data_IF_079245396794
#
_entry.id   IF_079245396794
#
_cell.length_a   1.000
_cell.length_b   1.000
_cell.length_c   1.000
_cell.angle_alpha   90.00
_cell.angle_beta   90.00
_cell.angle_gamma   90.00
#
_symmetry.space_group_name_H-M   'P 1'
#
loop_
_entity.id
_entity.type
_entity.pdbx_description
1 polymer ?
#
# COMPACT_ATOMS: atom_id res chain seq x y z
N UNK A 1 83.27 21.17 -13.06
CA UNK A 1 83.45 19.63 -12.09
C UNK A 1 82.23 18.90 -11.67
N UNK A 2 82.34 17.74 -10.99
CA UNK A 2 80.68 17.12 -10.51
C UNK A 2 79.51 17.48 -9.68
N UNK A 3 78.58 17.16 -10.27
CA UNK A 3 77.60 16.34 -9.26
C UNK A 3 77.54 15.72 -8.72
N UNK A 4 76.47 14.98 -8.46
CA UNK A 4 75.35 15.35 -9.22
C UNK A 4 73.98 14.51 -8.39
N UNK A 5 72.50 14.49 -8.78
CA UNK A 5 71.16 14.09 -8.72
C UNK A 5 70.00 14.55 -8.95
N UNK A 6 68.81 14.45 -9.38
CA UNK A 6 67.94 12.81 -9.52
C UNK A 6 66.85 12.64 -8.92
N UNK A 7 65.77 11.97 -9.70
CA UNK A 7 65.54 11.54 -10.73
C UNK A 7 63.94 11.34 -11.40
N UNK A 8 63.65 11.00 -12.90
CA UNK A 8 62.64 10.75 -13.31
C UNK A 8 62.14 9.58 -12.68
N UNK A 9 60.36 9.48 -12.99
CA UNK A 9 59.75 9.67 -14.50
C UNK A 9 59.34 8.73 -15.28
N UNK A 10 58.10 8.77 -15.90
CA UNK A 10 57.49 8.21 -16.76
C UNK A 10 57.73 7.71 -18.17
N UNK A 11 57.04 6.31 -18.68
CA UNK A 11 56.53 5.75 -19.74
C UNK A 11 56.02 4.09 -19.59
N UNK A 12 54.80 3.84 -20.20
CA UNK A 12 53.78 4.66 -21.55
C UNK A 12 53.96 3.19 -22.42
N UNK A 13 52.38 3.50 -22.84
CA UNK A 13 51.96 2.83 -24.65
C UNK A 13 50.52 2.67 -24.46
N UNK A 14 49.80 2.60 -25.38
CA UNK A 14 48.73 2.24 -26.27
C UNK A 14 48.18 1.42 -27.34
N UNK A 15 47.41 1.08 -27.94
CA UNK A 15 45.87 1.87 -28.35
C UNK A 15 45.14 0.67 -29.04
N UNK A 16 43.66 1.55 -28.93
CA UNK A 16 42.61 0.88 -29.57
C UNK A 16 41.36 -0.42 -29.56
N UNK A 17 40.48 -0.19 -30.02
CA UNK A 17 39.43 -0.91 -30.03
C UNK A 17 38.97 -2.14 -30.50
N UNK A 18 38.47 -2.94 -30.74
CA UNK A 18 36.88 -3.20 -30.68
C UNK A 18 36.34 -5.07 -30.73
N UNK A 19 35.18 -4.74 -30.07
CA UNK A 19 34.86 -6.43 -29.91
C UNK A 19 33.20 -6.36 -28.90
N UNK A 20 32.16 -6.87 -29.60
CA UNK A 20 31.01 -7.31 -28.74
C UNK A 20 30.78 -8.29 -28.06
N UNK A 21 29.89 -7.59 -27.37
CA UNK A 21 29.35 -8.90 -25.78
C UNK A 21 29.05 -10.48 -26.46
N UNK A 22 29.40 -11.71 -25.57
CA UNK A 22 27.42 -11.90 -25.25
C UNK A 22 27.31 -12.24 -23.99
N UNK A 23 26.34 -12.65 -23.63
CA UNK A 23 25.71 -12.05 -22.35
C UNK A 23 25.38 -13.39 -21.44
N UNK A 24 26.40 -13.76 -20.97
CA UNK A 24 26.30 -14.74 -19.71
C UNK A 24 27.52 -14.09 -18.35
N UNK A 25 27.19 -15.47 -17.52
CA UNK A 25 28.37 -15.14 -16.02
C UNK A 25 28.23 -13.99 -14.80
N UNK A 26 27.26 -13.13 -14.85
CA UNK A 26 26.96 -12.42 -13.46
C UNK A 26 26.32 -13.01 -12.14
N UNK A 27 25.83 -14.53 -12.84
CA UNK A 27 25.17 -15.23 -11.79
C UNK A 27 26.02 -16.67 -10.97
N UNK A 28 27.04 -15.77 -11.53
CA UNK A 28 28.35 -16.98 -11.16
C UNK A 28 29.09 -16.48 -9.55
N UNK A 29 29.49 -15.20 -9.72
CA UNK A 29 30.16 -14.47 -8.58
C UNK A 29 29.49 -14.92 -7.36
N UNK A 30 28.11 -14.42 -7.14
CA UNK A 30 27.53 -14.32 -5.86
C UNK A 30 27.28 -15.92 -5.13
N UNK A 31 27.86 -16.93 -5.87
CA UNK A 31 27.71 -18.31 -5.21
C UNK A 31 29.23 -19.16 -4.19
N UNK A 32 30.00 -17.83 -4.33
CA UNK A 32 31.49 -18.66 -3.33
C UNK A 32 32.03 -17.52 -2.37
N UNK A 33 31.11 -16.89 -1.56
CA UNK A 33 31.76 -15.97 -0.62
C UNK A 33 31.02 -16.84 0.48
N UNK A 34 32.22 -17.03 1.39
CA UNK A 34 31.97 -17.75 2.68
C UNK A 34 30.80 -16.54 3.36
N UNK A 35 29.76 -17.79 4.43
CA UNK A 35 29.10 -16.97 5.55
C UNK A 35 30.18 -16.39 6.71
N UNK A 36 29.42 -14.91 6.34
CA UNK A 36 29.98 -14.19 7.82
C UNK A 36 29.16 -14.80 8.75
N UNK A 37 29.85 -15.11 9.97
CA UNK A 37 30.20 -15.36 10.99
C UNK A 37 29.96 -14.38 11.99
N UNK A 38 29.47 -14.24 13.47
CA UNK A 38 28.55 -13.43 14.53
C UNK A 38 28.56 -11.83 13.65
N UNK A 39 26.80 -11.30 13.37
CA UNK A 39 26.52 -10.60 13.48
C UNK A 39 25.86 -10.34 14.85
N UNK A 40 26.45 -9.52 15.62
CA UNK A 40 25.89 -8.58 16.99
C UNK A 40 24.49 -8.29 16.79
N UNK A 41 23.65 -8.86 17.34
CA UNK A 41 22.23 -8.57 17.62
C UNK A 41 22.17 -7.25 18.35
N UNK A 42 22.29 -5.76 17.92
CA UNK A 42 22.40 -4.33 18.91
C UNK A 42 20.30 -4.79 19.27
N UNK A 43 20.02 -5.13 20.55
CA UNK A 43 18.96 -5.16 21.10
C UNK A 43 17.84 -4.48 20.58
N UNK A 44 16.57 -5.24 19.66
CA UNK A 44 15.61 -4.26 19.05
C UNK A 44 15.04 -2.99 20.26
N UNK A 45 14.62 -1.85 19.95
CA UNK A 45 14.32 -1.07 20.12
C UNK A 45 12.63 -1.42 20.38
N UNK A 46 12.04 -1.79 21.53
CA UNK A 46 11.09 -2.34 22.07
C UNK A 46 10.52 -0.63 22.35
N UNK A 47 9.51 -0.53 21.67
CA UNK A 47 8.50 0.95 21.58
C UNK A 47 8.57 1.52 23.05
N UNK A 48 9.43 2.13 23.25
CA UNK A 48 9.23 2.81 24.98
C UNK A 48 8.42 2.76 25.55
N UNK A 49 8.31 2.33 26.83
CA UNK A 49 6.80 1.88 27.21
C UNK A 49 6.58 2.95 28.37
N UNK A 50 7.62 3.85 29.04
CA UNK A 50 7.36 4.62 29.82
C UNK A 50 7.23 6.24 29.44
N UNK A 51 6.19 7.10 29.09
CA UNK A 51 5.84 7.99 28.64
C UNK A 51 5.10 8.87 30.40
N UNK A 52 5.09 8.50 31.20
CA UNK A 52 4.37 9.38 32.20
C UNK A 52 4.31 11.05 31.79
N UNK A 53 2.50 10.98 32.03
CA UNK A 53 1.91 11.98 31.69
C UNK A 53 2.33 13.48 32.38
N UNK A 54 3.37 13.59 32.67
CA UNK A 54 3.22 15.10 33.19
C UNK A 54 2.70 16.17 32.76
N UNK A 55 1.26 16.10 33.69
CA UNK A 55 0.64 17.89 33.79
C UNK A 55 1.14 19.08 34.39
N UNK A 56 1.67 19.55 33.50
CA UNK A 56 2.07 20.78 34.58
C UNK A 56 1.12 21.90 34.42
N UNK A 57 1.31 22.50 35.69
CA UNK A 57 -0.55 23.56 35.72
C UNK A 57 0.72 24.75 36.35
N UNK A 58 1.37 25.76 35.04
CA UNK A 58 1.82 26.91 35.77
C UNK A 58 2.23 27.86 34.80
N UNK A 59 1.82 28.59 33.81
CA UNK A 59 1.57 30.35 34.74
C UNK A 59 1.15 31.11 34.21
N UNK A 60 0.65 32.56 34.18
CA UNK A 60 0.25 33.40 33.55
C UNK A 60 1.69 34.38 34.23
N UNK A 61 2.34 35.22 33.05
CA UNK A 61 2.54 36.22 32.68
C UNK A 61 3.66 37.10 31.80
N UNK A 62 3.37 38.27 31.20
CA UNK A 62 3.73 38.43 29.90
C UNK A 62 4.60 39.10 28.99
N UNK A 63 4.84 39.03 28.07
CA UNK A 63 5.60 40.43 26.63
C UNK A 63 6.83 40.93 26.52
N UNK A 64 6.93 40.59 25.97
CA UNK A 64 8.17 41.69 24.96
C UNK A 64 7.96 41.24 23.88
N UNK A 65 8.27 42.87 23.09
CA UNK A 65 8.52 42.94 21.35
C UNK A 65 9.56 43.54 20.61
N UNK A 66 9.77 42.28 19.48
CA UNK A 66 11.25 42.92 18.61
C UNK A 66 10.60 43.09 17.57
N UNK A 67 10.73 43.72 16.58
CA UNK A 67 10.76 44.48 15.42
C UNK A 67 11.84 44.37 14.31
N UNK A 68 11.49 43.87 12.86
CA UNK A 68 12.85 43.81 11.97
C UNK A 68 12.74 43.16 10.56
N UNK A 69 11.82 44.36 9.98
CA UNK A 69 12.29 44.11 8.36
C UNK A 69 12.45 43.55 7.25
N UNK A 70 12.07 43.37 6.24
CA UNK A 70 11.83 42.68 4.95
C UNK A 70 13.16 43.41 3.78
N UNK A 71 13.62 42.67 3.15
CA UNK A 71 14.10 42.15 1.65
C UNK A 71 13.50 42.61 0.61
N UNK A 72 13.84 43.38 -0.65
CA UNK A 72 13.02 43.26 -1.85
C UNK A 72 13.98 42.40 -2.98
N UNK A 73 13.34 41.64 -4.00
CA UNK A 73 13.45 41.58 -5.58
C UNK A 73 14.57 42.59 -6.18
N UNK A 74 14.92 42.19 -7.00
CA UNK A 74 14.89 42.06 -8.24
C UNK A 74 15.79 41.40 -9.89
N UNK A 75 14.62 40.45 -10.65
CA UNK A 75 14.59 40.42 -12.10
C UNK A 75 16.03 39.88 -12.42
N UNK A 76 16.55 39.81 -14.02
CA UNK A 76 15.73 39.71 -15.33
C UNK A 76 17.03 38.45 -16.14
N UNK A 77 16.23 38.45 -17.66
CA UNK A 77 15.44 37.53 -17.97
C UNK A 77 15.38 37.45 -19.32
N UNK A 78 15.95 36.54 -20.50
CA UNK A 78 15.62 36.83 -22.06
C UNK A 78 15.98 35.36 -22.70
N UNK A 79 15.13 34.94 -23.38
CA UNK A 79 14.81 34.67 -25.12
C UNK A 79 16.41 34.71 -25.67
N UNK A 80 16.49 34.21 -26.46
CA UNK A 80 15.55 33.31 -27.75
C UNK A 80 16.10 31.88 -28.52
N UNK A 81 15.88 31.43 -29.58
CA UNK A 81 15.05 31.36 -30.91
C UNK A 81 14.81 30.07 -31.30
N UNK A 82 13.90 29.78 -32.52
CA UNK A 82 13.90 28.43 -33.49
C UNK A 82 14.45 29.48 -34.54
N UNK A 83 14.41 28.49 -36.02
CA UNK A 83 13.52 28.17 -36.60
C UNK A 83 13.17 26.82 -37.22
N UNK A 84 13.08 26.60 -39.19
CA UNK A 84 12.13 25.30 -39.36
C UNK A 84 12.27 25.04 -40.94
N UNK A 85 11.91 23.99 -41.41
CA UNK A 85 11.68 23.59 -42.71
C UNK A 85 12.68 22.67 -42.73
N UNK A 86 12.43 21.76 -44.38
CA UNK A 86 11.49 21.48 -45.01
C UNK A 86 11.78 20.20 -45.89
N UNK A 87 10.47 19.48 -46.39
CA UNK A 87 10.33 18.80 -47.40
C UNK A 87 11.03 17.19 -48.10
N UNK A 88 10.93 16.34 -48.67
CA UNK A 88 9.50 16.14 -49.31
C UNK A 88 9.40 14.36 -49.68
N UNK A 89 8.18 14.25 -49.96
CA UNK A 89 7.96 12.95 -50.79
C UNK A 89 8.67 12.02 -51.55
N UNK A 90 8.02 10.58 -51.59
CA UNK A 90 7.19 10.47 -52.55
C UNK A 90 6.94 8.56 -52.67
N UNK A 91 5.57 8.29 -52.37
CA UNK A 91 5.53 7.19 -53.93
C UNK A 91 6.15 5.46 -53.58
N UNK A 92 5.25 4.18 -53.86
CA UNK A 92 3.39 4.08 -54.40
C UNK A 92 3.90 2.78 -54.57
N UNK A 93 2.45 1.98 -54.44
CA UNK A 93 1.83 0.91 -54.75
C UNK A 93 2.66 -0.56 -54.37
N UNK A 94 1.66 -2.09 -54.43
CA UNK A 94 0.22 -1.85 -55.00
C UNK A 94 0.03 -3.46 -55.40
N UNK A 95 -1.51 -3.83 -54.43
CA UNK A 95 -1.96 -4.78 -55.12
C UNK A 95 -2.03 -6.23 -55.41
N UNK A 96 -2.91 -7.31 -55.23
CA UNK A 96 -3.01 -8.51 -55.30
C UNK A 96 -2.74 -9.32 -54.43
N UNK A 97 -4.31 -10.26 -54.00
CA UNK A 97 -4.33 -11.42 -54.33
C UNK A 97 -3.82 -12.63 -55.09
N UNK A 98 -4.01 -13.35 -53.84
CA UNK A 98 -5.18 -14.64 -53.71
C UNK A 98 -5.22 -15.93 -54.45
N UNK A 99 -4.98 -16.49 -54.51
CA UNK A 99 -5.65 -17.67 -53.92
C UNK A 99 -4.90 -19.25 -53.54
N UNK A 100 -6.32 -20.26 -53.16
CA UNK A 100 -6.31 -21.30 -52.24
C UNK A 100 -6.11 -22.83 -53.39
N UNK A 101 -6.37 -24.42 -53.42
CA UNK A 101 -5.57 -24.90 -52.23
C UNK A 101 -5.44 -26.12 -53.18
N UNK A 102 -4.45 -27.15 -52.54
CA UNK A 102 -4.59 -29.01 -53.45
C UNK A 102 -4.46 -29.20 -51.65
N UNK A 103 -5.61 -30.73 -52.49
CA UNK A 103 -5.09 -31.62 -50.92
C UNK A 103 -5.06 -33.63 -51.61
N UNK A 104 -4.93 -33.87 -50.54
CA UNK A 104 -5.31 -35.76 -51.42
C UNK A 104 -3.80 -35.78 -51.52
N UNK A 105 -2.99 -37.34 -51.39
CA UNK A 105 -3.98 -38.93 -51.19
C UNK A 105 -3.01 -39.00 -49.74
N UNK A 106 -3.71 -39.93 -49.57
CA UNK A 106 -3.83 -41.25 -48.22
C UNK A 106 -3.00 -42.32 -48.73
N UNK A 107 -1.89 -42.65 -47.40
CA UNK A 107 -1.80 -44.29 -47.86
C UNK A 107 -2.06 -45.05 -46.52
N UNK A 108 -2.66 -45.88 -46.34
CA UNK A 108 -2.15 -46.87 -45.15
C UNK A 108 -0.72 -47.58 -45.41
N UNK A 109 -0.11 -48.41 -44.76
CA UNK A 109 -0.66 -49.64 -43.16
C UNK A 109 0.81 -49.23 -42.70
N UNK A 110 0.60 -50.11 -41.13
CA UNK A 110 0.81 -51.48 -40.71
C UNK A 110 1.12 -51.32 -39.33
N UNK A 111 0.62 -52.38 -38.37
CA UNK A 111 0.29 -52.58 -37.20
C UNK A 111 1.35 -52.44 -36.10
N UNK A 112 1.78 -52.38 -35.47
CA UNK A 112 2.65 -53.20 -34.74
C UNK A 112 2.54 -52.94 -32.74
N UNK A 113 3.11 -54.38 -32.18
CA UNK A 113 2.52 -54.72 -31.02
C UNK A 113 2.91 -53.78 -29.96
N UNK A 114 1.97 -53.79 -28.89
CA UNK A 114 2.27 -52.46 -27.59
C UNK A 114 3.89 -53.09 -26.66
N UNK A 115 4.63 -52.74 -26.37
CA UNK A 115 5.48 -53.01 -25.00
C UNK A 115 5.05 -52.66 -24.22
N UNK A 116 5.89 -53.70 -23.37
CA UNK A 116 5.44 -54.02 -21.47
C UNK A 116 5.69 -52.39 -20.88
N UNK A 117 4.97 -51.75 -20.41
CA UNK A 117 4.94 -50.26 -19.33
C UNK A 117 6.07 -50.69 -18.43
N UNK A 118 7.42 -50.22 -18.31
CA UNK A 118 8.19 -50.66 -17.47
C UNK A 118 7.64 -49.58 -16.50
N UNK A 119 7.59 -49.66 -15.01
CA UNK A 119 7.21 -48.70 -14.07
C UNK A 119 8.05 -47.43 -13.49
N UNK A 120 8.16 -46.15 -13.81
CA UNK A 120 8.35 -45.24 -13.61
C UNK A 120 9.05 -45.11 -12.27
N UNK A 121 10.55 -45.18 -11.62
CA UNK A 121 11.10 -45.06 -10.67
C UNK A 121 11.16 -44.16 -10.58
N UNK A 122 10.06 -43.12 -9.74
CA UNK A 122 10.94 -41.61 -8.88
C UNK A 122 11.84 -41.47 -8.26
N UNK A 123 12.76 -41.12 -8.43
CA UNK A 123 14.05 -40.96 -7.99
C UNK A 123 13.81 -40.57 -6.81
N UNK A 124 14.12 -40.28 -5.34
CA UNK A 124 14.42 -39.41 -4.25
C UNK A 124 15.30 -38.61 -4.38
N UNK A 125 14.97 -37.98 -5.19
CA UNK A 125 16.28 -36.39 -5.25
C UNK A 125 16.53 -35.68 -4.13
N UNK A 126 17.09 -35.64 -3.35
CA UNK A 126 17.68 -34.67 -2.21
C UNK A 126 16.74 -34.15 -1.76
N UNK A 127 16.04 -34.10 -0.92
CA UNK A 127 15.43 -33.17 0.25
C UNK A 127 16.09 -31.92 0.81
N UNK A 128 16.19 -30.87 -0.27
CA UNK A 128 16.70 -29.63 0.40
C UNK A 128 15.36 -29.17 1.51
N UNK A 129 15.67 -29.00 2.38
CA UNK A 129 14.86 -28.23 4.02
C UNK A 129 13.72 -27.35 2.84
N UNK A 130 12.74 -27.38 3.23
CA UNK A 130 11.81 -26.25 2.41
C UNK A 130 11.74 -25.53 2.90
N UNK A 131 12.67 -24.15 2.81
CA UNK A 131 12.82 -22.38 3.61
C UNK A 131 11.35 -22.38 3.77
N UNK A 132 10.68 -21.85 4.67
CA UNK A 132 9.50 -21.27 4.74
C UNK A 132 8.92 -20.43 3.92
N UNK A 133 8.40 -20.14 3.19
CA UNK A 133 7.88 -19.44 2.27
C UNK A 133 7.20 -18.02 3.15
N UNK A 134 7.74 -16.49 3.13
CA UNK A 134 7.56 -15.67 3.76
C UNK A 134 6.24 -15.53 4.15
N UNK A 135 5.56 -14.96 4.31
CA UNK A 135 3.61 -14.55 4.85
C UNK A 135 3.42 -13.67 2.70
N UNK A 136 4.09 -13.13 2.72
CA UNK A 136 3.75 -12.45 1.24
C UNK A 136 3.87 -13.34 0.16
N UNK A 137 5.34 -13.96 -0.04
CA UNK A 137 5.08 -15.29 -0.47
C UNK A 137 3.64 -16.31 -0.92
N UNK A 138 3.46 -16.53 0.49
CA UNK A 138 2.23 -17.43 0.77
C UNK A 138 0.97 -16.65 0.15
N UNK A 139 0.59 -15.88 0.49
CA UNK A 139 -0.41 -14.61 -0.02
C UNK A 139 -0.40 -14.73 -1.45
N UNK A 140 0.71 -14.36 -2.29
CA UNK A 140 0.48 -14.17 -3.26
C UNK A 140 0.54 -15.46 -3.98
N UNK A 141 0.88 -17.02 -3.89
CA UNK A 141 0.40 -18.09 -4.23
C UNK A 141 -1.26 -18.35 -3.81
N UNK A 142 -1.48 -18.24 -2.90
CA UNK A 142 -3.04 -18.44 -2.54
C UNK A 142 -3.68 -17.32 -3.58
N UNK A 143 -3.49 -16.27 -3.90
CA UNK A 143 -4.37 -15.52 -4.88
C UNK A 143 -4.01 -15.75 -6.10
N UNK A 144 -2.95 -16.56 -6.60
CA UNK A 144 -2.97 -16.99 -7.94
C UNK A 144 -3.57 -18.79 -7.99
N UNK A 145 -3.91 -19.28 -6.80
CA UNK A 145 -4.81 -20.60 -7.31
C UNK A 145 -5.90 -20.20 -6.56
N UNK A 146 -6.37 -18.86 -5.99
CA UNK A 146 -7.86 -18.56 -6.08
C UNK A 146 -8.46 -17.54 -6.79
N UNK A 147 -7.78 -16.39 -7.39
CA UNK A 147 -8.47 -15.61 -8.50
C UNK A 147 -8.03 -15.39 -9.63
N UNK A 148 -6.55 -15.41 -9.95
CA UNK A 148 -5.91 -16.03 -11.08
C UNK A 148 -4.28 -15.73 -10.78
N UNK A 149 -3.46 -16.19 -11.73
CA UNK A 149 -2.24 -15.71 -11.56
C UNK A 149 -1.50 -13.87 -11.84
N UNK A 150 -2.29 -13.43 -12.93
CA UNK A 150 -3.15 -11.88 -13.09
C UNK A 150 -3.17 -10.93 -11.76
N UNK A 151 -4.15 -11.83 -11.16
CA UNK A 151 -4.39 -10.96 -9.85
C UNK A 151 -3.10 -10.96 -9.21
N UNK A 152 -2.50 -12.24 -8.34
CA UNK A 152 -1.26 -12.67 -7.87
C UNK A 152 -0.03 -11.68 -8.21
N UNK A 153 -0.08 -11.47 -9.84
CA UNK A 153 1.47 -10.99 -10.34
C UNK A 153 0.73 -9.55 -9.83
N UNK A 154 -0.24 -8.55 -10.12
CA UNK A 154 -0.21 -7.40 -9.92
C UNK A 154 -0.59 -6.92 -8.56
N UNK A 155 -0.84 -8.14 -7.78
CA UNK A 155 -0.33 -7.44 -6.04
C UNK A 155 1.21 -7.58 -5.58
N UNK A 156 1.53 -8.83 -6.53
CA UNK A 156 2.95 -9.03 -6.16
C UNK A 156 3.87 -8.02 -6.27
N UNK A 157 3.94 -7.28 -7.56
CA UNK A 157 4.08 -5.92 -8.09
C UNK A 157 3.82 -4.88 -7.21
N UNK A 158 2.42 -4.28 -7.00
CA UNK A 158 1.93 -3.40 -6.46
C UNK A 158 2.14 -3.36 -4.64
N UNK A 159 2.90 -4.06 -3.95
CA UNK A 159 2.74 -4.66 -2.76
C UNK A 159 4.41 -4.50 -2.81
N UNK A 160 5.12 -5.22 -3.99
CA UNK A 160 6.91 -4.99 -3.46
C UNK A 160 7.20 -3.75 -3.80
N UNK A 161 6.34 -2.95 -4.51
CA UNK A 161 6.70 -1.18 -4.29
C UNK A 161 6.33 -0.64 -2.91
N UNK A 162 4.39 -0.79 -3.06
CA UNK A 162 4.47 0.30 -2.00
C UNK A 162 4.42 -0.10 -0.68
N UNK A 163 4.94 -1.16 -0.40
CA UNK A 163 5.40 -1.70 0.63
C UNK A 163 6.81 -2.17 1.39
N UNK A 164 7.76 -1.44 0.25
CA UNK A 164 8.87 -1.50 0.41
C UNK A 164 9.31 -1.52 1.61
N UNK A 165 9.67 -0.36 2.50
CA UNK A 165 9.88 0.15 3.39
C UNK A 165 9.25 -0.59 4.89
N UNK A 166 8.46 -1.03 4.65
CA UNK A 166 7.22 -1.61 5.69
C UNK A 166 6.42 -3.34 5.75
N UNK A 167 6.91 -3.96 4.34
CA UNK A 167 6.05 -5.24 4.03
C UNK A 167 7.26 -6.56 5.09
N UNK A 168 8.14 -5.84 5.08
CA UNK A 168 8.79 -7.03 6.03
C UNK A 168 9.01 -6.75 7.69
N UNK A 169 9.11 -5.30 7.90
CA UNK A 169 9.37 -4.60 9.09
C UNK A 169 7.79 -4.67 10.00
N UNK A 170 6.75 -4.40 9.39
CA UNK A 170 5.76 -4.69 10.27
C UNK A 170 4.47 -6.10 9.41
N UNK A 171 3.86 -6.50 10.59
CA UNK A 171 2.96 -7.61 10.77
C UNK A 171 1.65 -7.73 9.91
N UNK A 172 1.68 -5.94 9.00
CA UNK A 172 0.12 -6.03 8.98
C UNK A 172 -0.24 -6.90 7.18
N UNK A 173 0.72 -7.74 7.05
CA UNK A 173 0.60 -8.76 5.68
C UNK A 173 -0.48 -9.75 6.22
N UNK A 174 -0.51 -9.87 7.68
CA UNK A 174 -1.55 -11.00 8.41
C UNK A 174 -2.41 -10.98 8.61
N UNK A 175 -3.05 -9.72 9.12
CA UNK A 175 -4.74 -9.21 8.86
C UNK A 175 -5.25 -8.94 7.24
N UNK A 176 -4.17 -8.76 6.64
CA UNK A 176 -4.53 -8.55 5.06
C UNK A 176 -5.08 -9.90 4.58
N UNK A 177 -4.14 -10.84 5.19
CA UNK A 177 -4.48 -12.26 4.41
C UNK A 177 -5.55 -12.77 4.68
N UNK A 178 -5.66 -12.65 6.31
CA UNK A 178 -6.95 -13.01 7.01
C UNK A 178 -8.32 -12.11 6.56
N UNK A 179 -8.28 -11.12 6.20
CA UNK A 179 -9.06 -10.13 6.11
C UNK A 179 -9.83 -10.93 4.34
N UNK A 180 -8.75 -10.84 3.67
CA UNK A 180 -9.17 -11.75 2.03
C UNK A 180 -9.51 -13.11 2.39
N UNK A 181 -9.30 -14.16 3.22
CA UNK A 181 -9.93 -15.23 3.72
C UNK A 181 -11.17 -14.92 3.92
N UNK A 182 -11.35 -13.75 4.87
CA UNK A 182 -13.10 -13.76 5.46
C UNK A 182 -14.05 -13.20 4.23
N UNK A 183 -13.43 -12.32 3.23
CA UNK A 183 -14.00 -12.11 2.15
C UNK A 183 -14.04 -13.47 0.87
N UNK A 184 -13.25 -13.95 1.09
CA UNK A 184 -13.90 -15.34 0.38
C UNK A 184 -14.68 -16.10 0.68
N UNK A 185 -14.57 -16.15 1.98
CA UNK A 185 -15.78 -17.29 2.73
C UNK A 185 -17.02 -16.64 2.95
N UNK A 186 -17.04 -15.37 2.84
CA UNK A 186 -18.54 -14.80 2.02
C UNK A 186 -18.78 -15.00 0.91
N UNK A 187 -18.14 -14.42 -0.52
CA UNK A 187 -18.22 -14.99 -1.37
C UNK A 187 -18.58 -16.63 -1.80
N UNK A 188 -18.39 -17.11 -0.95
CA UNK A 188 -18.71 -18.66 -0.90
C UNK A 188 -19.60 -18.82 -0.28
N UNK A 189 -20.57 -18.09 0.48
CA UNK A 189 -21.69 -18.20 1.25
C UNK A 189 -21.47 -18.60 2.55
N UNK A 190 -20.51 -18.55 3.28
CA UNK A 190 -19.43 -19.47 4.33
C UNK A 190 -19.70 -18.28 5.16
N UNK A 191 -20.82 -18.03 5.73
CA UNK A 191 -20.59 -16.85 6.84
C UNK A 191 -20.45 -17.28 7.99
N UNK A 192 -20.36 -18.31 8.82
CA UNK A 192 -20.14 -18.21 10.16
C UNK A 192 -18.33 -18.59 9.64
N UNK A 193 -17.42 -19.14 9.35
CA UNK A 193 -16.57 -18.67 9.23
C UNK A 193 -16.09 -16.93 8.62
N UNK A 194 -16.73 -16.67 8.05
CA UNK A 194 -16.47 -15.02 7.19
C UNK A 194 -16.67 -13.98 8.67
N UNK A 195 -17.43 -14.42 9.42
CA UNK A 195 -17.17 -13.23 10.85
C UNK A 195 -16.47 -14.16 11.45
N UNK A 196 -16.09 -15.14 11.97
CA UNK A 196 -14.79 -15.52 12.72
C UNK A 196 -12.98 -14.82 12.18
N UNK A 197 -13.02 -14.86 10.81
CA UNK A 197 -11.81 -14.60 10.06
C UNK A 197 -12.18 -12.87 10.48
N UNK A 198 -13.52 -12.59 10.50
CA UNK A 198 -13.23 -11.08 11.12
C UNK A 198 -12.97 -10.83 12.24
N UNK A 199 -13.29 -11.61 12.97
CA UNK A 199 -13.15 -11.60 14.35
C UNK A 199 -11.85 -11.33 14.80
N UNK A 200 -11.00 -12.55 14.30
CA UNK A 200 -9.51 -12.65 14.25
C UNK A 200 -8.76 -11.56 13.73
N UNK A 201 -9.28 -11.14 12.39
CA UNK A 201 -8.71 -9.78 11.78
C UNK A 201 -8.50 -8.70 12.87
N UNK A 202 -9.89 -8.27 13.52
CA UNK A 202 -10.58 -7.08 14.57
C UNK A 202 -9.22 -7.73 15.66
N UNK A 203 -9.04 -8.68 16.35
CA UNK A 203 -7.98 -8.71 17.59
C UNK A 203 -6.64 -8.96 16.83
N UNK A 204 -6.34 -8.87 15.73
CA UNK A 204 -5.02 -8.27 14.92
C UNK A 204 -4.90 -7.18 14.25
N UNK A 205 -5.73 -6.74 14.54
CA UNK A 205 -5.78 -4.91 13.89
C UNK A 205 -6.79 -4.70 13.55
N UNK A 206 -7.55 -3.51 14.68
CA UNK A 206 -9.30 -2.74 14.37
C UNK A 206 -9.83 -3.06 13.05
N UNK A 207 -8.95 -2.72 12.27
CA UNK A 207 -9.97 -2.16 10.68
C UNK A 207 -10.92 -3.03 10.44
N UNK A 208 -11.05 -4.62 10.34
CA UNK A 208 -11.83 -5.27 9.97
C UNK A 208 -12.69 -5.53 10.00
N UNK A 209 -13.36 -4.97 11.37
CA UNK A 209 -14.73 -4.43 12.49
C UNK A 209 -15.56 -3.99 10.80
N UNK A 210 -14.51 -3.07 10.29
CA UNK A 210 -15.79 -2.33 9.02
C UNK A 210 -16.35 -3.09 7.96
N UNK A 211 -15.86 -4.24 8.13
CA UNK A 211 -16.70 -5.11 7.26
C UNK A 211 -17.95 -6.27 7.77
N UNK A 212 -17.74 -6.14 9.12
CA UNK A 212 -19.03 -7.01 9.52
C UNK A 212 -20.43 -6.28 9.77
N UNK A 213 -20.83 -4.76 8.95
CA UNK A 213 -21.85 -5.24 8.14
C UNK A 213 -21.52 -5.30 7.14
N UNK A 214 -20.95 -5.33 5.99
CA UNK A 214 -20.80 -5.47 5.18
C UNK A 214 -21.26 -7.01 4.71
N UNK A 215 -20.80 -7.97 5.55
CA UNK A 215 -20.84 -9.43 5.12
C UNK A 215 -22.45 -9.75 5.28
N UNK A 216 -22.78 -9.18 6.97
CA UNK A 216 -24.74 -9.28 7.50
C UNK A 216 -25.53 -8.87 6.72
N UNK A 217 -25.05 -7.57 5.64
CA UNK A 217 -25.72 -7.34 4.19
C UNK A 217 -25.70 -8.79 2.93
N UNK A 218 -24.73 -9.10 3.33
CA UNK A 218 -24.79 -9.86 2.09
C UNK A 218 -25.00 -11.50 2.41
N UNK A 219 -24.75 -12.16 3.62
CA UNK A 219 -25.76 -13.14 3.99
C UNK A 219 -27.21 -12.83 4.05
N UNK A 220 -27.48 -11.42 4.98
CA UNK A 220 -29.25 -11.12 4.59
C UNK A 220 -29.78 -11.46 2.97
N UNK A 221 -28.50 -10.57 2.28
CA UNK A 221 -29.17 -10.80 0.33
C UNK A 221 -28.71 -12.38 0.01
N UNK A 222 -28.03 -13.62 1.03
CA UNK A 222 -27.90 -14.50 0.28
C UNK A 222 -29.31 -15.32 0.84
N UNK A 223 -29.86 -15.10 2.01
CA UNK A 223 -31.46 -15.52 2.36
C UNK A 223 -32.66 -14.59 2.16
N UNK A 224 -32.90 -14.31 1.00
CA UNK A 224 -33.64 -13.80 -0.17
C UNK A 224 -34.27 -12.00 0.97
N UNK A 225 -33.33 -12.23 1.75
CA UNK A 225 -34.29 -10.73 2.38
C UNK A 225 -33.68 -8.90 2.25
N UNK A 226 -34.39 -8.36 2.08
CA UNK A 226 -33.54 -6.88 1.70
C UNK A 226 -33.13 -6.36 2.56
N UNK A 227 -31.99 -6.05 2.75
CA UNK A 227 -31.26 -5.31 4.04
C UNK A 227 -31.47 -3.37 4.19
N UNK A 228 -31.48 -3.77 5.64
CA UNK A 228 -32.42 -2.27 5.85
C UNK A 228 -33.59 -1.89 5.61
N UNK A 229 -34.39 -2.86 5.33
CA UNK A 229 -35.71 -2.99 4.06
C UNK A 229 -36.92 -3.77 5.47
N UNK A 230 -36.57 -4.43 5.95
CA UNK A 230 -36.94 -5.94 6.14
C UNK A 230 -36.46 -6.28 8.22
N UNK A 231 -36.73 -7.12 8.82
CA UNK A 231 -36.09 -7.53 9.73
C UNK A 231 -34.73 -8.39 9.88
N UNK A 232 -34.03 -8.19 10.34
CA UNK A 232 -32.57 -8.88 9.76
C UNK A 232 -32.96 -10.95 10.34
N UNK A 233 -32.53 -11.75 9.28
CA UNK A 233 -32.46 -13.18 9.82
C UNK A 233 -31.94 -13.40 10.83
N UNK A 234 -32.56 -14.46 11.59
CA UNK A 234 -31.80 -14.95 13.25
C UNK A 234 -30.80 -15.50 12.95
N UNK A 235 -30.12 -16.64 11.05
CA UNK A 235 -28.55 -16.30 11.20
C UNK A 235 -27.28 -15.47 10.52
N UNK A 236 -28.20 -14.03 10.32
CA UNK A 236 -27.32 -13.02 10.38
C UNK A 236 -27.26 -12.42 11.94
N UNK A 237 -28.34 -12.20 12.67
CA UNK A 237 -27.87 -12.18 13.98
C UNK A 237 -27.09 -13.23 14.85
N UNK A 238 -27.23 -14.64 14.35
CA UNK A 238 -26.13 -15.33 15.15
C UNK A 238 -24.92 -14.99 14.60
N UNK A 239 -24.88 -14.55 13.40
CA UNK A 239 -23.49 -14.79 12.82
C UNK A 239 -22.61 -13.13 13.27
N UNK A 240 -23.45 -12.20 13.48
CA UNK A 240 -22.93 -11.24 13.94
C UNK A 240 -22.64 -11.42 15.52
N UNK A 241 -23.47 -12.11 16.07
CA UNK A 241 -23.26 -12.62 17.43
C UNK A 241 -22.15 -13.81 17.42
N UNK A 242 -21.67 -14.22 16.61
CA UNK A 242 -20.48 -14.94 16.90
C UNK A 242 -19.26 -13.96 16.37
N UNK A 243 -19.57 -12.77 15.82
CA UNK A 243 -18.21 -12.08 15.33
C UNK A 243 -17.80 -11.34 17.10
N UNK A 244 -19.09 -11.21 17.40
CA UNK A 244 -19.36 -9.85 19.05
C UNK A 244 -18.94 -10.97 19.92
N UNK A 245 -18.98 -12.43 19.90
CA UNK A 245 -18.74 -13.42 21.01
C UNK A 245 -16.78 -13.61 21.29
N UNK A 246 -16.64 -13.96 19.85
CA UNK A 246 -15.24 -14.07 19.93
C UNK A 246 -14.07 -12.74 19.78
N UNK A 247 -14.61 -11.53 19.46
CA UNK A 247 -13.99 -10.46 19.80
C UNK A 247 -13.61 -10.13 21.01
N UNK A 248 -15.07 -10.17 21.80
CA UNK A 248 -15.19 -9.89 23.21
C UNK A 248 -14.51 -11.17 23.92
N UNK A 249 -14.33 -12.28 23.69
CA UNK A 249 -13.40 -13.16 24.35
C UNK A 249 -11.98 -13.10 24.32
N UNK A 250 -11.54 -12.53 22.80
CA UNK A 250 -9.98 -11.48 22.73
C UNK A 250 -9.61 -10.74 23.53
N UNK A 251 -10.50 -9.49 23.70
CA UNK A 251 -10.38 -8.21 24.26
C UNK A 251 -10.46 -8.85 26.09
N UNK A 252 -11.25 -9.90 26.76
CA UNK A 252 -11.56 -10.15 27.87
C UNK A 252 -10.27 -10.97 28.22
N UNK A 253 -9.04 -11.35 27.47
CA UNK A 253 -8.12 -12.03 27.64
C UNK A 253 -6.90 -10.72 27.74
N UNK A 254 -7.15 -9.54 27.42
CA UNK A 254 -6.53 -8.41 27.02
C UNK A 254 -6.94 -7.50 28.35
N UNK A 255 -8.23 -7.60 29.17
CA UNK A 255 -8.74 -7.50 30.00
C UNK A 255 -8.24 -8.06 31.46
N UNK A 256 -7.96 -9.12 31.40
CA UNK A 256 -7.58 -9.95 32.24
C UNK A 256 -5.98 -9.80 32.65
N UNK A 257 -5.60 -9.17 31.19
CA UNK A 257 -3.75 -9.52 31.75
C UNK A 257 -3.72 -7.62 31.89
N UNK A 258 -4.50 -7.06 31.96
CA UNK A 258 -4.11 -5.25 32.19
C UNK A 258 -5.63 -4.79 31.96
N UNK A 259 -6.36 -4.93 33.38
CA UNK A 259 -7.44 -4.53 33.89
C UNK A 259 -7.40 -2.71 33.65
N UNK A 260 -6.31 -2.20 33.72
CA UNK A 260 -5.96 -0.61 33.50
C UNK A 260 -6.12 -0.18 32.30
N UNK A 261 -5.07 -0.90 31.30
CA UNK A 261 -4.40 -0.63 30.41
C UNK A 261 -5.06 -1.27 29.22
N UNK A 262 -6.05 -1.99 28.92
CA UNK A 262 -6.69 -2.98 27.76
C UNK A 262 -7.30 -1.76 26.86
N UNK A 263 -7.67 -0.45 26.91
CA UNK A 263 -7.78 0.75 26.06
C UNK A 263 -7.03 1.05 25.68
N UNK A 264 -6.12 1.50 26.31
CA UNK A 264 -5.11 2.16 26.51
C UNK A 264 -4.92 2.21 24.38
N UNK A 265 -4.83 1.57 23.60
CA UNK A 265 -4.68 1.72 21.95
C UNK A 265 -5.67 2.48 21.83
N UNK A 266 -6.68 2.43 22.08
CA UNK A 266 -8.01 3.95 22.00
C UNK A 266 -7.96 5.06 22.36
N UNK A 267 -7.43 4.94 23.66
CA UNK A 267 -7.03 6.31 23.87
C UNK A 267 -5.74 7.21 23.19
N UNK A 268 -5.08 6.21 22.95
CA UNK A 268 -3.64 6.40 22.22
C UNK A 268 -3.86 7.43 21.02
N UNK A 269 -4.45 6.27 20.47
CA UNK A 269 -5.09 6.81 18.94
C UNK A 269 -5.96 8.44 18.47
N UNK A 270 -6.90 7.79 20.03
CA UNK A 270 -7.92 9.11 19.96
C UNK A 270 -7.33 10.50 20.16
N UNK A 271 -6.18 10.64 20.85
CA UNK A 271 -5.15 12.17 21.12
C UNK A 271 -4.18 12.48 20.38
N UNK A 272 -4.15 11.36 19.40
CA UNK A 272 -2.94 11.08 18.19
C UNK A 272 -3.19 12.50 17.26
N UNK A 273 -2.48 13.14 17.24
CA UNK A 273 -2.07 14.23 16.04
C UNK A 273 -2.45 14.08 14.80
N UNK A 274 -2.57 15.04 13.76
CA UNK A 274 -2.79 14.54 12.09
C UNK A 274 -1.59 14.10 11.63
N UNK A 275 -1.26 13.11 11.43
CA UNK A 275 0.09 12.17 10.77
C UNK A 275 0.39 12.99 9.70
N UNK A 276 1.61 13.34 9.30
CA UNK A 276 2.06 14.24 8.36
C UNK A 276 1.93 13.92 6.81
N UNK A 277 1.99 12.25 6.51
CA UNK A 277 1.52 11.59 5.18
C UNK A 277 0.27 11.54 5.07
N UNK A 278 -1.23 12.46 6.06
CA UNK A 278 -2.24 11.83 5.58
C UNK A 278 -2.74 13.06 4.77
N UNK A 279 -4.01 13.01 4.29
CA UNK A 279 -4.84 13.50 2.91
C UNK A 279 -5.32 14.95 4.48
N UNK A 280 -5.77 14.98 5.59
CA UNK A 280 -5.87 15.84 6.33
C UNK A 280 -4.64 16.46 6.74
N UNK A 281 -3.29 16.26 6.98
CA UNK A 281 -1.93 17.05 7.14
C UNK A 281 -1.79 17.92 5.52
N UNK A 282 -2.18 17.45 4.40
CA UNK A 282 -2.43 18.40 3.21
C UNK A 282 -3.02 19.43 3.04
N UNK A 283 -4.13 19.24 4.05
CA UNK A 283 -4.89 20.36 3.82
C UNK A 283 -4.75 21.16 5.20
N UNK A 284 -4.09 20.88 6.18
CA UNK A 284 -3.51 21.68 6.84
C UNK A 284 -2.23 22.13 7.37
N UNK A 285 -1.35 21.23 5.91
CA UNK A 285 -0.19 22.48 5.20
C UNK A 285 -0.63 23.35 4.76
N UNK A 286 -1.40 23.32 3.67
CA UNK A 286 -1.91 24.61 2.58
C UNK A 286 -2.72 25.53 3.58
N UNK A 287 -3.35 25.25 4.52
CA UNK A 287 -3.83 26.33 5.22
C UNK A 287 -2.39 27.44 5.91
N UNK A 288 -0.66 26.86 5.67
CA UNK A 288 0.06 27.53 6.33
C UNK A 288 0.19 28.31 5.22
N UNK A 289 -0.08 27.75 3.77
CA UNK A 289 0.19 29.00 3.03
C UNK A 289 -0.74 29.98 2.96
N UNK A 290 -1.72 29.93 3.50
CA UNK A 290 -2.87 31.16 3.51
C UNK A 290 -2.90 31.75 4.66
N UNK A 291 -1.41 31.60 5.31
CA UNK A 291 -1.07 32.36 6.85
C UNK A 291 -1.71 32.13 8.28
N UNK A 292 -2.11 30.43 8.31
CA UNK A 292 -2.71 29.72 9.77
C UNK A 292 -1.26 29.53 9.98
N UNK A 293 -1.16 29.38 11.47
CA UNK A 293 -0.03 29.22 11.67
C UNK A 293 0.15 27.51 12.06
N UNK A 294 0.73 26.80 11.36
CA UNK A 294 1.19 25.25 11.61
C UNK A 294 2.78 24.76 11.77
N UNK A 295 2.79 23.71 12.29
CA UNK A 295 4.10 23.75 12.89
C UNK A 295 4.26 21.77 12.90
N UNK A 296 5.60 21.69 12.81
CA UNK A 296 6.03 20.46 12.96
C UNK A 296 5.60 19.62 14.40
N UNK A 297 5.51 18.28 14.57
CA UNK A 297 5.14 17.62 16.10
C UNK A 297 6.14 16.34 15.73
N UNK A 298 6.33 15.93 16.82
CA UNK A 298 7.31 14.52 17.03
C UNK A 298 6.63 13.72 18.44
N UNK A 299 5.66 13.36 18.47
CA UNK A 299 4.92 12.40 19.31
C UNK A 299 3.85 11.01 18.81
N UNK A 300 3.63 10.10 19.39
CA UNK A 300 3.01 9.10 19.27
C UNK A 300 3.43 8.78 18.08
N UNK A 301 5.08 8.26 18.55
CA UNK A 301 6.18 7.72 18.03
C UNK A 301 6.11 8.19 16.14
N UNK A 302 5.44 8.94 16.18
CA UNK A 302 5.29 9.34 14.21
C UNK A 302 5.34 10.79 14.56
N UNK A 303 5.77 11.11 12.81
CA UNK A 303 5.90 12.57 12.79
C UNK A 303 4.51 13.19 12.22
N UNK A 304 4.31 14.71 12.85
CA UNK A 304 2.52 14.70 12.82
C UNK A 304 3.18 16.43 12.45
N UNK A 305 1.86 17.02 12.19
CA UNK A 305 1.57 18.16 11.74
C UNK A 305 0.37 18.85 12.93
N UNK A 306 0.88 19.89 13.69
CA UNK A 306 -0.15 20.85 14.21
C UNK A 306 -0.19 22.07 13.97
N UNK A 307 -1.36 23.22 14.63
CA UNK A 307 -1.13 24.08 13.87
C UNK A 307 -3.37 24.73 14.49
N UNK A 308 -3.27 26.31 13.89
CA UNK A 308 -4.79 26.32 14.00
C UNK A 308 -5.82 25.75 14.01
N UNK A 309 -5.59 25.07 12.19
CA UNK A 309 -6.54 24.54 12.04
C UNK A 309 -7.35 22.75 12.21
N UNK A 310 -5.63 22.28 12.94
CA UNK A 310 -5.91 21.20 13.28
C UNK A 310 -7.24 20.48 13.98
N UNK A 311 -7.84 21.27 14.92
CA UNK A 311 -9.68 20.73 15.36
C UNK A 311 -10.42 20.40 14.27
N UNK A 312 -10.56 21.80 13.89
CA UNK A 312 -11.54 21.97 12.79
C UNK A 312 -10.91 20.41 11.61
N UNK A 313 -10.09 20.77 10.84
CA UNK A 313 -9.79 19.86 9.59
C UNK A 313 -9.96 18.03 10.32
N UNK A 314 -9.88 18.12 11.43
CA UNK A 314 -9.54 17.07 11.91
C UNK A 314 -11.42 16.21 12.02
N UNK A 315 -12.34 17.13 12.66
CA UNK A 315 -13.84 17.13 13.04
C UNK A 315 -14.15 17.01 11.46
N UNK A 316 -13.81 17.87 10.39
CA UNK A 316 -14.16 17.35 9.23
C UNK A 316 -13.98 16.19 8.71
N UNK A 317 -12.93 15.83 8.51
CA UNK A 317 -12.29 14.47 7.90
C UNK A 317 -13.20 13.37 9.03
N UNK A 318 -12.91 13.43 9.76
CA UNK A 318 -14.02 12.32 11.12
C UNK A 318 -15.55 12.35 10.70
N UNK A 319 -15.83 13.45 10.17
CA UNK A 319 -17.23 13.66 9.60
C UNK A 319 -16.89 13.14 8.28
N UNK A 320 -16.35 13.25 7.40
CA UNK A 320 -16.06 12.78 6.48
C UNK A 320 -15.90 11.23 5.80
N UNK A 321 -15.32 10.92 7.31
CA UNK A 321 -14.93 9.33 7.62
C UNK A 321 -16.69 8.10 7.90
N UNK A 322 -16.85 9.28 8.53
CA UNK A 322 -18.52 8.03 9.08
C UNK A 322 -19.36 8.54 7.40
N UNK A 323 -19.43 9.50 7.10
CA UNK A 323 -20.57 9.72 5.78
C UNK A 323 -19.91 8.99 4.78
N UNK A 324 -18.63 8.64 4.77
CA UNK A 324 -18.23 7.74 3.41
C UNK A 324 -18.69 6.34 3.96
N UNK A 325 -18.61 6.06 5.15
CA UNK A 325 -18.63 4.34 5.63
C UNK A 325 -20.01 4.19 5.77
N UNK A 326 -20.90 5.12 5.43
CA UNK A 326 -22.42 5.04 6.13
C UNK A 326 -22.97 4.98 4.15
N UNK A 327 -22.14 5.55 3.32
CA UNK A 327 -22.32 5.93 1.73
C UNK A 327 -22.14 4.54 1.07
N UNK A 328 -20.83 4.18 2.17
CA UNK A 328 -20.43 2.58 0.88
C UNK A 328 -21.42 1.34 1.66
N UNK A 329 -21.86 1.63 2.78
CA UNK A 329 -23.32 0.59 3.90
C UNK A 329 -24.24 0.73 3.11
N UNK A 330 -24.95 2.09 2.21
CA UNK A 330 -26.30 2.23 2.05
C UNK A 330 -26.10 1.40 0.77
N UNK A 331 -24.44 1.83 0.15
CA UNK A 331 -25.06 1.33 -1.53
C UNK A 331 -24.65 0.22 -1.88
N UNK A 332 -24.02 -0.78 -0.62
CA UNK A 332 -24.06 -2.28 -0.57
C UNK A 332 -25.65 -2.94 0.05
N UNK A 333 -26.35 -2.03 0.87
CA UNK A 333 -27.67 -2.09 1.38
C UNK A 333 -28.17 -2.42 -0.03
N UNK A 334 -28.19 -1.06 -0.93
CA UNK A 334 -28.81 -1.16 -2.10
C UNK A 334 -28.60 -2.01 -3.19
N UNK A 335 -27.69 -2.94 -2.89
CA UNK A 335 -27.50 -3.71 -4.12
C UNK A 335 -26.47 -3.24 -5.18
N UNK A 336 -25.62 -1.76 -5.38
CA UNK A 336 -25.19 -0.95 -5.98
C UNK A 336 -23.43 -0.94 -5.72
N UNK A 337 -23.10 -1.88 -5.06
CA UNK A 337 -21.65 -2.16 -4.85
C UNK A 337 -21.64 -3.32 -4.40
N UNK A 338 -20.70 -4.02 -5.07
CA UNK A 338 -20.81 -5.49 -4.97
C UNK A 338 -19.58 -5.92 -3.34
N UNK A 339 -19.46 -6.80 -2.73
CA UNK A 339 -18.96 -6.78 -2.02
C UNK A 339 -17.64 -6.98 -2.22
N UNK A 340 -17.08 -7.36 -2.71
CA UNK A 340 -15.29 -6.94 -2.68
C UNK A 340 -15.16 -5.53 -2.98
N UNK A 341 -15.99 -4.72 -4.05
CA UNK A 341 -15.78 -3.50 -3.90
C UNK A 341 -16.17 -2.70 -3.04
N UNK A 342 -17.12 -3.08 -2.09
CA UNK A 342 -17.46 -2.27 -0.73
C UNK A 342 -16.20 -2.94 0.25
N UNK A 343 -15.32 -3.80 0.56
CA UNK A 343 -14.37 -3.90 1.16
C UNK A 343 -13.50 -2.98 0.96
N UNK A 344 -12.78 -2.59 -0.38
CA UNK A 344 -11.85 -1.96 -1.11
C UNK A 344 -13.02 -0.72 -0.74
N UNK A 345 -13.51 -0.16 -0.63
CA UNK A 345 -14.26 0.98 -0.59
C UNK A 345 -14.18 1.54 0.66
N UNK A 346 -14.35 0.83 2.29
CA UNK A 346 -14.28 1.11 3.25
C UNK A 346 -12.73 1.20 3.79
N UNK A 347 -11.99 0.75 3.30
CA UNK A 347 -10.50 1.04 3.28
C UNK A 347 -10.26 2.55 2.77
N UNK A 348 -10.70 2.25 1.74
CA UNK A 348 -10.19 4.06 0.69
C UNK A 348 -10.96 5.07 1.26
N UNK A 349 -12.11 4.72 1.81
CA UNK A 349 -12.76 5.87 2.40
C UNK A 349 -11.71 6.39 3.97
N UNK A 350 -11.08 5.07 4.77
CA UNK A 350 -10.61 4.99 5.59
C UNK A 350 -8.89 6.19 5.25
N UNK A 351 -8.38 5.77 4.36
CA UNK A 351 -7.07 5.96 3.74
C UNK A 351 -7.30 7.65 3.59
N UNK A 352 -8.34 7.86 3.02
CA UNK A 352 -8.43 9.17 2.43
C UNK A 352 -8.97 10.47 3.65
N UNK A 353 -9.69 9.83 4.84
CA UNK A 353 -10.08 10.46 5.83
C UNK A 353 -9.73 10.78 6.98
N UNK A 354 -8.64 9.22 7.26
CA UNK A 354 -8.16 9.37 8.62
C UNK A 354 -6.64 10.39 8.56
N UNK A 355 -6.93 10.75 10.35
CA UNK A 355 -5.74 11.43 10.51
C UNK A 355 -4.70 11.29 10.70
N UNK A 356 -4.09 9.43 10.03
CA UNK A 356 -3.57 8.35 10.28
C UNK A 356 -3.32 8.23 8.64
N UNK A 357 -1.85 7.94 8.25
CA UNK A 357 -2.11 6.96 6.83
C UNK A 357 -0.39 6.74 6.39
N UNK A 358 -0.49 6.00 7.35
CA UNK A 358 1.45 4.84 7.08
C UNK A 358 0.89 4.37 5.71
N UNK A 359 2.65 4.04 5.07
CA UNK A 359 2.46 3.31 3.95
C UNK A 359 2.05 1.92 4.09
N UNK A 360 2.18 1.18 5.17
CA UNK A 360 1.26 0.01 5.53
C UNK A 360 -0.18 -0.34 5.54
N UNK A 361 -1.07 0.72 5.24
CA UNK A 361 -2.23 0.86 4.95
C UNK A 361 -2.66 0.42 3.67
N UNK A 362 -1.70 0.72 3.01
CA UNK A 362 -1.58 0.22 1.08
C UNK A 362 -1.49 -1.54 1.42
N UNK A 363 -0.85 -1.88 2.39
CA UNK A 363 -1.05 -3.39 2.49
C UNK A 363 -2.08 -4.20 2.87
N UNK A 364 -3.12 -3.36 3.46
CA UNK A 364 -4.71 -3.74 3.13
C UNK A 364 -5.72 -3.55 2.33
N UNK A 365 -5.32 -2.63 1.16
CA UNK A 365 -6.07 -2.15 0.25
C UNK A 365 -5.80 -2.99 -1.20
N UNK A 366 -4.43 -2.97 -1.04
CA UNK A 366 -3.58 -3.40 -2.48
C UNK A 366 -4.35 -4.90 -2.63
N UNK A 367 -4.74 -5.76 -2.01
CA UNK A 367 -5.16 -7.09 -2.03
C UNK A 367 -6.92 -6.89 -3.21
N UNK A 368 -7.53 -6.29 -2.57
CA UNK A 368 -8.88 -5.94 -3.01
C UNK A 368 -8.59 -5.06 -4.50
N UNK A 369 -8.26 -4.16 -4.33
CA UNK A 369 -7.82 -3.50 -5.69
C UNK A 369 -7.17 -4.34 -6.89
N UNK A 370 -6.24 -5.08 -6.65
CA UNK A 370 -5.69 -6.33 -7.43
C UNK A 370 -6.99 -7.72 -7.95
N UNK A 371 -7.60 -7.63 -6.87
CA UNK A 371 -8.64 -8.47 -7.31
C UNK A 371 -9.97 -7.74 -8.43
N UNK A 372 -10.21 -6.83 -7.77
CA UNK A 372 -10.86 -5.65 -8.79
C UNK A 372 -10.57 -5.14 -10.13
N UNK A 373 -9.51 -4.66 -10.25
CA UNK A 373 -9.15 -4.20 -11.45
C UNK A 373 -8.30 -5.03 -12.28
N UNK A 374 -7.73 -6.40 -11.67
CA UNK A 374 -7.21 -7.38 -12.59
C UNK A 374 -5.70 -7.29 -13.47
N UNK A 375 -5.75 -5.80 -13.93
CA UNK A 375 -4.81 -5.12 -14.17
C UNK A 375 -3.77 -3.72 -13.98
N UNK A 376 -2.48 -3.63 -13.77
CA UNK A 376 -1.76 -2.34 -13.64
C UNK A 376 -2.85 -1.06 -14.13
N UNK A 377 -3.14 -0.38 -13.08
CA UNK A 377 -3.49 1.18 -13.21
C UNK A 377 -2.62 2.08 -13.35
N UNK A 378 -2.40 2.78 -13.57
CA UNK A 378 -1.49 3.83 -13.73
C UNK A 378 -1.22 4.79 -12.46
N UNK A 379 -2.63 5.08 -11.87
CA UNK A 379 -2.90 6.15 -10.76
C UNK A 379 -2.27 5.11 -9.71
N UNK A 380 -2.90 3.68 -9.23
CA UNK A 380 -2.15 2.77 -8.55
C UNK A 380 -1.18 2.47 -8.68
N UNK A 381 -0.20 2.60 -9.36
CA UNK A 381 1.07 2.29 -9.62
C UNK A 381 2.15 3.79 -9.03
N UNK A 382 1.17 4.92 -9.54
CA UNK A 382 1.77 6.31 -9.28
C UNK A 382 1.81 6.64 -7.50
N UNK A 383 0.72 5.77 -7.43
CA UNK A 383 0.34 6.14 -5.82
C UNK A 383 1.11 5.36 -4.98
N UNK A 384 1.73 3.85 -5.29
CA UNK A 384 2.63 3.01 -4.75
C UNK A 384 3.65 3.40 -5.06
N UNK A 385 4.45 4.01 -6.25
CA UNK A 385 5.66 4.79 -6.24
C UNK A 385 5.88 5.79 -5.92
N UNK A 386 5.15 6.82 -5.31
CA UNK A 386 5.25 8.17 -4.99
C UNK A 386 5.28 7.91 -2.99
N UNK A 387 4.63 6.94 -2.69
CA UNK A 387 4.50 6.46 -1.29
C UNK A 387 5.88 6.10 -0.57
N UNK A 388 6.77 5.37 -1.35
CA UNK A 388 8.49 4.83 -1.36
C UNK A 388 8.99 5.94 -1.57
N UNK A 389 8.96 7.13 -2.44
CA UNK A 389 9.33 8.01 -2.47
C UNK A 389 9.44 9.11 -1.29
N UNK A 390 8.90 9.26 -0.76
CA UNK A 390 7.94 9.64 0.73
C UNK A 390 8.51 9.37 1.70
N UNK A 391 8.30 7.59 1.76
CA UNK A 391 8.88 6.66 2.93
C UNK A 391 9.06 5.30 1.91
N UNK A 392 10.74 4.93 2.42
CA UNK A 392 11.71 5.70 3.49
C UNK A 392 12.11 7.09 2.84
N UNK A 393 12.33 7.03 1.32
CA UNK A 393 13.49 8.31 0.89
C UNK A 393 13.39 9.63 1.55
N UNK A 394 11.92 9.71 1.24
CA UNK A 394 12.02 11.40 1.53
C UNK A 394 12.17 12.25 3.20
N UNK A 395 11.52 10.76 3.66
CA UNK A 395 11.75 10.70 4.84
C UNK A 395 13.37 10.80 5.53
N UNK A 396 14.77 10.28 4.94
CA UNK A 396 15.64 10.54 5.08
C UNK A 396 16.54 11.54 5.36
N UNK A 397 15.68 12.57 4.64
CA UNK A 397 15.90 14.24 5.13
C UNK A 397 15.45 14.54 5.62
N UNK A 398 14.69 13.85 6.90
CA UNK A 398 13.84 14.16 8.20
C UNK A 398 15.19 14.54 9.63
N UNK A 399 15.62 15.82 9.57
CA UNK A 399 17.09 15.46 10.37
C UNK A 399 16.68 15.89 11.82
N UNK A 400 16.72 14.92 13.25
CA UNK A 400 16.64 15.87 14.36
C UNK A 400 16.91 17.00 14.46
N UNK A 401 16.11 18.29 14.91
CA UNK A 401 16.52 19.76 15.32
C UNK A 401 17.56 19.49 16.43
N UNK A 402 17.76 20.76 16.78
CA UNK A 402 18.66 21.34 18.33
C UNK A 402 17.72 20.20 19.25
N UNK A 403 18.28 19.61 20.72
CA UNK A 403 17.92 19.65 21.83
C UNK A 403 16.50 20.31 21.95
N UNK A 404 15.63 20.00 21.95
CA UNK A 404 14.00 20.86 22.67
C UNK A 404 13.40 21.85 21.31
N UNK A 405 13.98 21.55 20.27
CA UNK A 405 13.77 22.32 19.03
C UNK A 405 13.22 21.18 17.50
N UNK A 406 12.33 21.24 17.42
CA UNK A 406 11.97 20.12 16.08
C UNK A 406 11.98 21.67 15.07
N UNK A 407 13.14 20.69 14.31
CA UNK A 407 13.60 21.33 12.77
C UNK A 407 12.21 21.28 11.81
N UNK A 408 11.61 22.48 11.30
CA UNK A 408 10.73 22.41 9.78
C UNK A 408 10.91 21.54 9.13
N UNK A 409 10.07 20.42 8.84
CA UNK A 409 9.58 19.46 7.88
C UNK A 409 10.52 20.15 6.25
N UNK A 410 11.35 19.24 5.41
CA UNK A 410 11.98 19.81 3.69
C UNK A 410 10.69 20.21 3.35
N UNK A 411 10.66 21.12 3.02
CA UNK A 411 9.30 21.98 2.03
C UNK A 411 9.02 20.76 0.54
N UNK A 412 10.66 20.25 0.02
CA UNK A 412 9.90 18.87 -0.83
C UNK A 412 9.18 17.68 -0.44
N UNK A 413 8.91 17.42 0.80
CA UNK A 413 8.47 16.28 1.52
C UNK A 413 6.99 16.16 1.31
N UNK A 414 6.50 17.68 1.88
CA UNK A 414 5.03 18.01 1.95
C UNK A 414 5.06 17.89 0.13
N UNK A 415 5.62 18.94 -1.11
CA UNK A 415 5.46 18.60 -2.19
C UNK A 415 4.62 17.12 -2.23
N UNK A 416 6.06 16.28 -2.27
CA UNK A 416 6.03 15.15 -2.39
C UNK A 416 5.02 14.02 -2.09
N UNK A 417 4.26 14.05 -0.35
CA UNK A 417 3.38 13.77 0.11
C UNK A 417 1.60 14.88 -0.66
N UNK A 418 1.98 15.90 -1.18
CA UNK A 418 0.86 16.61 -1.59
C UNK A 418 0.26 15.87 -3.07
N UNK A 419 1.57 15.41 -3.94
CA UNK A 419 0.77 14.69 -4.82
C UNK A 419 0.44 13.39 -4.99
N UNK A 420 1.18 12.69 -3.60
CA UNK A 420 0.43 11.06 -3.47
C UNK A 420 -0.46 11.61 -2.67
N UNK A 421 -0.85 12.43 -2.15
CA UNK A 421 -2.33 12.46 -1.57
C UNK A 421 -3.54 12.80 -2.91
N UNK A 422 -2.90 13.54 -3.91
CA UNK A 422 -3.84 14.17 -5.43
C UNK A 422 -4.01 12.74 -6.17
N UNK A 423 -2.88 12.40 -6.40
CA UNK A 423 -2.91 11.01 -7.21
C UNK A 423 -4.04 10.19 -6.27
N UNK A 424 -3.84 9.98 -5.20
CA UNK A 424 -4.63 8.88 -4.37
C UNK A 424 -6.12 9.12 -3.97
N UNK A 425 -6.41 10.74 -3.87
CA UNK A 425 -7.74 10.85 -4.01
C UNK A 425 -8.42 10.97 -5.69
N UNK A 426 -7.70 11.39 -6.67
CA UNK A 426 -8.08 10.85 -8.08
C UNK A 426 -8.25 9.08 -8.50
N UNK A 427 -7.54 8.68 -7.78
CA UNK A 427 -7.53 6.92 -8.12
C UNK A 427 -8.95 6.10 -6.87
N UNK A 428 -9.29 7.25 -6.17
CA UNK A 428 -10.82 6.99 -5.53
C UNK A 428 -11.86 7.24 -6.16
N UNK A 429 -11.80 8.73 -6.62
CA UNK A 429 -12.96 9.15 -7.22
C UNK A 429 -13.03 8.17 -8.54
N UNK A 430 -12.01 7.83 -9.26
CA UNK A 430 -12.26 6.97 -10.40
C UNK A 430 -12.65 5.57 -9.93
N UNK A 431 -12.55 5.27 -8.61
CA UNK A 431 -13.52 3.58 -8.30
C UNK A 431 -14.48 3.93 -7.71
N UNK A 432 -14.56 4.84 -7.32
CA UNK A 432 -16.08 5.08 -7.37
C UNK A 432 -17.22 5.42 -7.80
N UNK A 433 -16.50 6.42 -9.30
CA UNK A 433 -17.72 6.41 -10.55
C UNK A 433 -17.54 4.91 -11.36
N UNK A 434 -16.18 4.48 -11.19
CA UNK A 434 -16.77 2.94 -12.08
C UNK A 434 -17.38 2.21 -11.18
N UNK A 435 -17.49 2.40 -9.97
CA UNK A 435 -18.22 1.35 -9.30
C UNK A 435 -19.88 1.58 -9.37
N UNK A 436 -20.05 2.87 -9.59
CA UNK A 436 -21.58 3.56 -9.35
C UNK A 436 -22.01 3.04 -10.75
N UNK A 437 -21.42 3.09 -12.26
CA UNK A 437 -21.50 2.89 -13.66
C UNK A 437 -21.72 1.18 -13.75
N UNK A 438 -21.11 0.63 -13.14
CA UNK A 438 -21.20 -1.12 -12.91
C UNK A 438 -22.23 -1.26 -12.31
N UNK A 439 -22.52 -0.63 -11.55
CA UNK A 439 -23.75 -0.90 -10.63
C UNK A 439 -25.48 -0.19 -11.05
N UNK A 440 -25.17 0.77 -12.38
CA UNK A 440 -26.17 1.40 -12.86
C UNK A 440 -26.32 0.20 -14.23
N UNK A 441 -25.27 0.18 -14.81
CA UNK A 441 -25.55 -1.20 -15.84
C UNK A 441 -26.22 -2.69 -15.73
N UNK A 442 -25.93 -2.85 -14.48
CA UNK A 442 -26.25 -4.38 -14.11
C UNK A 442 -27.97 -3.98 -12.95
N UNK A 443 -28.51 -3.27 -13.20
CA UNK A 443 -29.81 -2.75 -12.93
C UNK A 443 -30.98 -2.18 -13.87
N UNK A 444 -30.32 -2.25 -15.30
CA UNK A 444 -30.85 -1.59 -16.53
C UNK A 444 -30.61 -3.05 -17.46
#
# INVERSE_FOLDING_TARGET
MHGPLGRHGAAGRHQRLAGHLPAEHALRALLRTAAPEDVHLDPLQVEDVDQELRSDRQGNLPNETRTGRAWHHPWRASRTRAPSAHLDRTDAGGRGAADLPRRVHARAEHARRPEPVRPLRVGLLGGRPAVPLPPGGVFVIVLARRESPRVAEVFAVTIAIAGWGTVLGRYDLVPAFVTVLALWAARRRRFGPAYALLAVGVLLKLYPALFVPLVAMEQWRALGGVPLRTRPPRAVVAGVGLFCLLTAAGFAVAFLVNPAGWLGPFSYNAGRPIQLESVPATLLWLSGLLGFPTGPDKSFGSTNLVGQLSTPISLLADLALVAGLVWVYLRQAAGRLELTAAFAGCLLVVIATGRVLSPQYLIWVLPFLAILLRRFDPVWLAVCVLTVAEFPFGYLALHPGPPGHLAPYPGFLFVLIALRNAALVVAIVRFLIASSARAAAAAA
#
